data_IF_831256655193
#
_entry.id   IF_831256655193
#
_cell.length_a   1.000
_cell.length_b   1.000
_cell.length_c   1.000
_cell.angle_alpha   90.00
_cell.angle_beta   90.00
_cell.angle_gamma   90.00
#
_symmetry.space_group_name_H-M   'P 1'
#
loop_
_entity.id
_entity.type
_entity.pdbx_description
1 polymer ?
#
# COMPACT_ATOMS: atom_id res chain seq x y z
N UNK A 1 -16.16 23.55 31.20
CA UNK A 1 -15.35 23.38 30.48
C UNK A 1 -15.31 21.49 29.91
N UNK A 2 -15.53 21.34 28.61
CA UNK A 2 -14.94 19.97 28.26
C UNK A 2 -14.32 19.66 27.46
N UNK A 3 -13.29 18.95 28.05
CA UNK A 3 -11.85 18.55 27.65
C UNK A 3 -12.33 18.30 25.76
N UNK A 4 -11.40 18.60 25.09
CA UNK A 4 -11.33 17.56 24.04
C UNK A 4 -10.67 16.54 24.13
N UNK A 5 -11.04 15.46 24.35
CA UNK A 5 -10.39 13.95 23.74
C UNK A 5 -9.02 14.19 23.48
N UNK A 6 -7.62 14.06 24.46
CA UNK A 6 -6.10 14.65 24.18
C UNK A 6 -6.22 12.78 23.54
N UNK A 7 -5.90 12.26 22.72
CA UNK A 7 -5.15 11.07 22.40
C UNK A 7 -4.00 10.83 23.51
N UNK A 8 -3.57 10.03 24.09
CA UNK A 8 -2.22 9.45 24.98
C UNK A 8 -1.48 9.24 24.28
N UNK A 9 -0.12 9.68 24.91
CA UNK A 9 1.26 9.83 24.23
C UNK A 9 1.68 8.15 24.31
N UNK A 10 1.05 7.26 24.44
CA UNK A 10 0.73 5.48 24.36
C UNK A 10 0.39 5.70 23.61
N UNK A 11 -1.03 6.21 22.88
CA UNK A 11 -1.78 6.18 21.49
C UNK A 11 -1.06 6.26 20.54
N UNK A 12 -0.37 7.63 20.47
CA UNK A 12 0.53 8.56 19.50
C UNK A 12 1.85 7.49 19.14
N UNK A 13 2.65 6.78 20.48
CA UNK A 13 3.89 5.76 20.03
C UNK A 13 3.20 4.27 19.90
N UNK A 14 2.12 4.05 20.34
CA UNK A 14 2.09 2.66 19.78
C UNK A 14 1.69 2.28 18.75
N UNK A 15 0.92 3.49 17.90
CA UNK A 15 0.72 3.42 16.60
C UNK A 15 1.69 3.81 15.39
N UNK A 16 2.67 4.37 15.87
CA UNK A 16 4.53 4.64 15.26
C UNK A 16 4.71 3.54 15.24
N UNK A 17 5.48 2.22 16.75
CA UNK A 17 5.82 1.10 16.89
C UNK A 17 5.24 0.00 16.78
N UNK A 18 3.94 0.01 16.93
CA UNK A 18 2.83 -0.85 17.13
C UNK A 18 3.00 -1.23 18.63
N UNK A 19 2.76 -2.36 19.67
CA UNK A 19 2.78 -2.59 20.86
C UNK A 19 4.06 -2.37 21.17
N UNK A 20 3.98 -1.11 22.27
CA UNK A 20 5.61 -1.39 22.90
C UNK A 20 5.71 -1.92 24.14
N UNK A 21 7.16 -3.03 23.96
CA UNK A 21 6.57 -3.97 24.91
C UNK A 21 6.58 -2.81 26.75
N UNK A 22 6.28 -3.50 27.80
CA UNK A 22 6.05 -2.76 28.42
C UNK A 22 6.96 -2.15 29.68
N UNK A 23 8.08 -2.96 29.39
CA UNK A 23 9.31 -2.55 29.74
C UNK A 23 9.98 -1.23 29.49
N UNK A 24 9.94 -1.13 28.09
CA UNK A 24 10.37 -0.17 27.18
C UNK A 24 9.35 1.17 27.42
N UNK A 25 8.08 1.21 27.81
CA UNK A 25 7.01 2.05 28.11
C UNK A 25 7.18 2.46 28.92
N UNK A 26 7.72 1.85 30.39
CA UNK A 26 8.31 2.37 31.70
C UNK A 26 9.16 2.75 31.88
N UNK A 27 10.50 2.67 30.63
CA UNK A 27 11.46 3.10 31.12
C UNK A 27 11.54 4.96 30.21
N UNK A 28 10.35 4.56 29.09
CA UNK A 28 9.83 6.10 28.23
C UNK A 28 8.87 6.96 29.78
N UNK A 29 8.50 6.83 30.87
CA UNK A 29 7.99 6.83 32.19
C UNK A 29 9.10 7.29 33.15
N UNK A 30 9.97 6.36 32.73
CA UNK A 30 11.04 7.33 34.23
C UNK A 30 12.21 8.22 33.46
N UNK A 31 12.39 8.31 32.81
CA UNK A 31 13.00 9.10 31.64
C UNK A 31 12.50 10.84 31.30
N UNK A 32 10.96 10.54 31.91
CA UNK A 32 9.98 11.59 32.17
C UNK A 32 9.84 12.55 30.75
N UNK A 33 9.86 11.55 29.19
CA UNK A 33 9.45 11.17 28.20
C UNK A 33 7.85 11.84 28.14
N UNK A 34 7.10 10.23 28.51
CA UNK A 34 5.64 10.41 28.91
C UNK A 34 5.03 11.81 29.58
N UNK A 35 5.78 12.71 30.68
CA UNK A 35 5.06 13.28 31.58
C UNK A 35 5.85 14.62 30.58
N UNK A 36 6.77 14.73 29.77
CA UNK A 36 7.09 15.77 29.26
C UNK A 36 5.95 15.78 28.21
N UNK A 37 5.26 14.93 27.85
CA UNK A 37 4.39 15.35 26.66
C UNK A 37 3.06 15.69 27.34
N UNK A 38 2.44 15.17 28.40
CA UNK A 38 1.49 15.39 28.63
C UNK A 38 1.78 16.75 29.59
N UNK A 39 2.35 17.26 30.26
CA UNK A 39 2.44 18.48 30.66
C UNK A 39 2.66 20.18 29.74
N UNK A 40 3.28 19.16 28.31
CA UNK A 40 3.40 20.51 26.95
C UNK A 40 2.05 21.58 27.23
N UNK A 41 2.51 22.93 26.95
CA UNK A 41 1.89 23.98 27.31
C UNK A 41 0.74 24.24 25.44
N UNK A 42 1.60 23.83 24.90
CA UNK A 42 1.49 24.08 23.66
C UNK A 42 2.04 22.60 22.94
N UNK A 43 1.24 22.67 21.28
CA UNK A 43 1.85 21.30 20.32
C UNK A 43 2.72 21.73 19.83
N UNK A 44 4.07 22.79 19.93
CA UNK A 44 4.99 22.51 19.69
C UNK A 44 6.21 21.96 20.50
N UNK A 45 6.00 22.18 21.85
CA UNK A 45 6.21 21.63 23.09
C UNK A 45 5.79 20.05 23.24
N UNK A 46 4.44 19.90 22.90
CA UNK A 46 4.12 18.04 22.80
C UNK A 46 4.90 17.17 21.50
N UNK A 47 5.10 18.27 20.56
CA UNK A 47 5.53 17.67 19.43
C UNK A 47 7.36 17.77 19.36
N UNK A 48 8.17 18.36 20.12
CA UNK A 48 9.18 18.05 20.49
C UNK A 48 9.31 16.85 21.76
N UNK A 49 8.41 17.03 22.45
CA UNK A 49 8.02 15.78 23.66
C UNK A 49 8.25 14.31 22.70
N UNK A 50 7.53 14.35 22.07
CA UNK A 50 7.15 13.44 21.03
C UNK A 50 8.04 12.84 20.47
N UNK A 51 8.85 13.47 19.65
CA UNK A 51 10.32 13.49 18.84
C UNK A 51 11.33 13.07 19.57
N UNK A 52 11.42 13.40 21.31
CA UNK A 52 12.29 12.95 21.84
C UNK A 52 12.06 11.29 22.64
N UNK A 53 10.66 11.23 22.60
CA UNK A 53 9.97 9.64 23.04
C UNK A 53 10.86 8.91 21.93
N UNK A 54 10.11 9.31 20.89
CA UNK A 54 10.24 8.30 19.22
C UNK A 54 12.28 8.47 19.25
N UNK A 55 12.93 8.88 19.68
CA UNK A 55 14.75 8.72 19.41
C UNK A 55 14.90 7.95 20.26
N UNK A 56 13.97 8.19 21.70
CA UNK A 56 14.66 7.17 22.59
C UNK A 56 14.13 5.97 22.01
N UNK A 57 13.14 5.33 21.57
CA UNK A 57 12.55 4.09 21.21
C UNK A 57 13.76 3.46 20.31
N UNK A 58 13.89 4.45 19.30
CA UNK A 58 14.83 4.36 18.48
C UNK A 58 15.90 3.81 19.08
N UNK A 59 16.42 4.49 20.18
CA UNK A 59 18.00 3.76 20.72
C UNK A 59 18.08 2.77 21.02
N UNK A 60 16.41 2.86 21.62
CA UNK A 60 16.84 1.39 22.68
C UNK A 60 16.07 -0.09 21.47
N UNK A 61 16.42 0.21 19.95
CA UNK A 61 16.48 -0.62 18.96
C UNK A 61 14.84 -0.88 18.76
N UNK A 62 13.67 -0.49 18.89
CA UNK A 62 12.45 -0.53 18.37
C UNK A 62 12.73 0.57 17.33
N UNK A 63 12.14 -0.49 16.14
CA UNK A 63 12.20 0.17 15.39
C UNK A 63 10.30 0.43 15.01
N UNK A 64 10.31 2.03 13.89
CA UNK A 64 8.83 1.94 13.46
C UNK A 64 8.55 1.19 13.28
N UNK A 65 7.14 1.10 12.82
CA UNK A 65 6.69 0.52 11.73
C UNK A 65 6.65 0.85 10.29
N UNK A 66 7.55 -0.41 9.90
CA UNK A 66 7.85 0.23 8.30
C UNK A 66 6.42 1.01 7.43
N UNK A 67 6.69 2.24 6.94
CA UNK A 67 5.58 2.47 6.33
C UNK A 67 4.79 1.51 5.35
N UNK A 68 3.41 0.97 5.32
CA UNK A 68 3.00 0.23 5.06
C UNK A 68 2.94 0.41 4.04
N UNK A 69 3.80 -0.28 2.76
CA UNK A 69 3.72 0.57 1.55
C UNK A 69 2.14 -1.05 0.74
N UNK A 70 1.17 -0.35 0.64
CA UNK A 70 0.39 -1.08 0.18
C UNK A 70 0.82 -1.05 -1.16
N UNK A 71 0.71 -1.62 -2.46
CA UNK A 71 0.76 -1.57 -4.00
C UNK A 71 -0.14 -2.55 -4.14
N UNK A 72 -0.35 -2.40 -5.79
CA UNK A 72 -1.23 -3.01 -6.26
C UNK A 72 -1.07 -2.90 -7.93
N UNK A 73 -2.02 -3.41 -8.41
CA UNK A 73 -2.19 -2.96 -9.70
C UNK A 73 -3.89 -2.63 -10.11
N UNK A 74 -3.64 -1.62 -10.84
CA UNK A 74 -4.98 -1.11 -11.77
C UNK A 74 -5.04 -1.54 -13.35
N UNK A 75 -6.37 -1.43 -14.09
CA UNK A 75 -6.26 -1.51 -15.43
C UNK A 75 -6.60 -0.73 -16.01
N UNK A 76 -5.89 -0.37 -16.79
CA UNK A 76 -6.42 1.11 -18.19
C UNK A 76 -7.31 0.31 -19.35
N UNK A 77 -8.31 0.31 -19.76
CA UNK A 77 -9.19 0.07 -20.74
C UNK A 77 -9.29 1.22 -21.52
N UNK A 78 -8.61 1.84 -22.36
CA UNK A 78 -8.41 2.48 -23.03
C UNK A 78 -8.06 2.38 -24.56
N UNK A 79 -8.59 2.52 -25.59
CA UNK A 79 -8.25 2.17 -26.65
C UNK A 79 -6.47 2.13 -26.64
N UNK A 80 -5.57 3.21 -26.59
CA UNK A 80 -4.69 2.94 -27.08
C UNK A 80 -3.80 1.45 -25.79
N UNK A 81 -4.42 1.17 -24.62
CA UNK A 81 -3.99 0.65 -23.44
C UNK A 81 -4.32 -0.86 -24.60
N UNK A 82 -5.41 -1.37 -24.87
CA UNK A 82 -5.54 -2.11 -25.39
C UNK A 82 -5.24 -2.70 -26.83
N UNK A 83 -4.57 -1.67 -27.67
CA UNK A 83 -3.87 -1.57 -28.86
C UNK A 83 -2.73 -2.11 -28.03
N UNK A 84 -1.84 -1.52 -27.15
CA UNK A 84 -0.32 -1.82 -27.39
C UNK A 84 -0.60 -3.60 -26.37
N UNK A 85 -1.53 -3.75 -25.33
CA UNK A 85 -1.60 -5.13 -25.09
C UNK A 85 -1.79 -6.13 -26.34
N UNK A 86 -2.68 -6.21 -26.87
CA UNK A 86 -2.51 -6.68 -28.38
C UNK A 86 -1.26 -6.40 -29.26
N UNK A 87 -0.24 -5.25 -29.24
CA UNK A 87 0.77 -5.63 -29.92
C UNK A 87 1.90 -6.58 -29.24
N UNK A 88 1.74 -6.67 -27.34
CA UNK A 88 2.66 -7.45 -26.86
C UNK A 88 2.26 -8.46 -27.20
N UNK A 89 0.78 -9.06 -27.09
CA UNK A 89 0.60 -10.76 -27.57
C UNK A 89 1.02 -10.91 -28.86
N UNK A 90 0.94 -10.14 -29.79
CA UNK A 90 0.88 -10.59 -30.90
C UNK A 90 2.55 -10.80 -31.34
N UNK A 91 2.85 -10.16 -30.60
CA UNK A 91 4.49 -9.63 -30.54
C UNK A 91 5.34 -10.95 -29.72
N UNK A 92 4.31 -11.36 -28.31
CA UNK A 92 4.55 -12.26 -27.72
C UNK A 92 4.28 -14.07 -28.72
N UNK A 93 3.11 -14.29 -29.07
CA UNK A 93 2.93 -15.16 -29.71
C UNK A 93 4.19 -15.09 -31.19
N UNK A 94 4.16 -14.33 -31.80
CA UNK A 94 5.46 -14.29 -32.78
C UNK A 94 6.61 -15.26 -32.57
N UNK A 95 7.38 -14.50 -31.07
CA UNK A 95 7.90 -15.44 -30.26
C UNK A 95 7.87 -16.55 -30.29
N UNK A 96 7.06 -16.73 -29.44
CA UNK A 96 6.38 -18.44 -29.33
C UNK A 96 6.75 -19.37 -29.98
N UNK A 97 6.12 -19.24 -31.56
CA UNK A 97 5.59 -19.86 -32.88
C UNK A 97 7.05 -19.77 -33.67
N UNK A 98 7.67 -18.87 -33.56
CA UNK A 98 8.84 -18.60 -34.81
C UNK A 98 9.88 -19.75 -34.98
N UNK A 99 10.58 -19.83 -35.50
CA UNK A 99 11.65 -20.98 -35.96
C UNK A 99 12.73 -20.65 -34.99
N UNK A 100 13.22 -21.66 -34.20
CA UNK A 100 14.64 -21.58 -33.34
C UNK A 100 15.16 -20.60 -33.69
N UNK A 101 15.92 -21.10 -34.93
CA UNK A 101 17.41 -20.47 -36.03
C UNK A 101 17.06 -18.61 -35.94
N UNK A 102 15.72 -18.38 -36.28
CA UNK A 102 15.45 -16.81 -36.35
C UNK A 102 15.53 -15.84 -34.88
N UNK A 103 15.47 -16.94 -33.52
CA UNK A 103 15.32 -15.94 -32.35
C UNK A 103 16.25 -15.56 -31.90
N UNK A 104 16.77 -14.51 -30.41
CA UNK A 104 17.65 -14.54 -29.62
C UNK A 104 17.81 -15.37 -28.75
N UNK A 105 18.79 -15.20 -27.76
CA UNK A 105 18.85 -15.88 -27.04
C UNK A 105 17.72 -15.88 -25.94
N UNK A 106 17.61 -14.39 -25.55
CA UNK A 106 16.35 -14.20 -24.45
C UNK A 106 15.31 -15.11 -25.31
N UNK A 107 14.85 -14.71 -26.45
CA UNK A 107 13.30 -14.77 -27.22
C UNK A 107 13.24 -16.10 -27.30
N UNK A 108 14.46 -17.43 -27.38
CA UNK A 108 14.54 -18.77 -27.09
C UNK A 108 14.73 -19.19 -25.62
N UNK A 109 15.06 -18.71 -24.43
CA UNK A 109 14.59 -18.84 -23.56
C UNK A 109 12.98 -18.99 -23.50
N UNK A 110 12.09 -17.54 -23.74
CA UNK A 110 10.96 -17.20 -23.13
C UNK A 110 10.38 -18.31 -23.87
N UNK A 111 10.58 -18.78 -25.47
CA UNK A 111 9.73 -19.51 -26.01
C UNK A 111 9.76 -21.25 -25.02
N UNK A 112 11.05 -21.50 -24.97
CA UNK A 112 11.52 -22.68 -24.76
C UNK A 112 11.09 -22.89 -23.08
N UNK A 113 10.88 -22.10 -22.25
CA UNK A 113 10.07 -22.04 -20.83
C UNK A 113 8.77 -22.37 -21.23
N UNK A 114 8.19 -20.97 -22.25
CA UNK A 114 6.96 -21.65 -22.09
C UNK A 114 5.93 -22.67 -22.76
N UNK A 115 6.36 -23.10 -23.80
CA UNK A 115 6.30 -24.19 -24.82
C UNK A 115 6.88 -25.29 -23.79
N UNK A 116 7.64 -25.65 -23.61
CA UNK A 116 8.59 -26.74 -22.56
C UNK A 116 7.16 -26.77 -21.66
N UNK A 117 6.85 -25.83 -21.10
CA UNK A 117 5.51 -25.82 -19.83
C UNK A 117 4.56 -26.77 -20.35
N UNK A 118 4.12 -26.01 -21.56
CA UNK A 118 2.54 -26.22 -21.97
C UNK A 118 2.92 -27.81 -22.51
N UNK A 119 3.67 -28.76 -23.52
CA UNK A 119 4.10 -29.37 -23.83
C UNK A 119 4.02 -30.05 -22.69
N UNK A 120 4.71 -30.10 -21.16
CA UNK A 120 4.68 -30.85 -20.22
C UNK A 120 3.31 -31.12 -19.37
N UNK A 121 2.30 -29.80 -19.24
CA UNK A 121 1.57 -29.52 -18.05
C UNK A 121 0.12 -29.59 -19.05
N UNK A 122 0.57 -29.29 -19.75
CA UNK A 122 -0.97 -29.08 -21.02
C UNK A 122 -0.79 -29.93 -22.33
N UNK A 123 -0.12 -31.26 -22.12
CA UNK A 123 -0.33 -31.73 -23.26
C UNK A 123 -2.01 -32.14 -23.99
N UNK A 124 -3.09 -31.98 -23.49
CA UNK A 124 -4.28 -31.92 -23.89
C UNK A 124 -4.47 -30.61 -24.88
N UNK A 125 -3.86 -29.67 -24.85
CA UNK A 125 -3.91 -28.24 -25.25
C UNK A 125 -3.78 -26.91 -24.33
N UNK A 126 -4.46 -26.13 -24.42
CA UNK A 126 -4.83 -24.57 -23.33
C UNK A 126 -5.97 -25.22 -22.94
N UNK A 127 -6.15 -24.78 -21.42
CA UNK A 127 -7.68 -24.91 -20.80
C UNK A 127 -8.05 -24.04 -20.94
N UNK A 128 -9.47 -23.97 -20.85
CA UNK A 128 -10.39 -22.71 -20.36
C UNK A 128 -10.26 -21.73 -19.66
N UNK A 129 -10.02 -20.57 -19.27
CA UNK A 129 -9.96 -19.54 -18.38
C UNK A 129 -10.53 -19.66 -17.05
N UNK A 130 -12.24 -20.38 -16.85
CA UNK A 130 -13.39 -20.77 -16.17
C UNK A 130 -12.39 -21.72 -15.71
N UNK A 131 -11.84 -22.72 -15.95
CA UNK A 131 -11.34 -24.15 -15.65
C UNK A 131 -9.50 -23.35 -14.83
N UNK A 132 -9.16 -22.41 -14.81
CA UNK A 132 -7.51 -21.98 -14.60
C UNK A 132 -7.97 -22.05 -12.79
N UNK A 133 -8.33 -21.65 -12.35
CA UNK A 133 -8.84 -21.80 -10.31
C UNK A 133 -8.30 -23.44 -10.33
N UNK A 134 -9.04 -24.48 -10.76
CA UNK A 134 -9.34 -25.73 -10.64
C UNK A 134 -8.45 -26.57 -11.01
N UNK A 135 -7.80 -25.85 -11.75
CA UNK A 135 -6.05 -26.52 -12.15
C UNK A 135 -5.49 -25.91 -11.22
N UNK A 136 -4.78 -24.75 -10.75
CA UNK A 136 -3.99 -24.50 -9.65
C UNK A 136 -4.56 -24.64 -8.55
N UNK A 137 -5.62 -25.37 -7.97
CA UNK A 137 -6.22 -25.87 -6.79
C UNK A 137 -5.45 -27.24 -6.66
N UNK A 138 -5.60 -28.15 -8.06
CA UNK A 138 -5.18 -29.58 -8.28
C UNK A 138 -3.72 -29.82 -7.96
N UNK A 139 -2.90 -28.72 -8.60
CA UNK A 139 -1.63 -28.87 -8.39
C UNK A 139 -0.85 -28.21 -7.19
N UNK A 140 -2.00 -27.53 -7.11
CA UNK A 140 -1.21 -26.38 -5.15
C UNK A 140 -1.37 -27.85 -4.13
N UNK A 141 -2.33 -28.78 -4.29
CA UNK A 141 -1.92 -29.77 -3.18
C UNK A 141 -3.08 -29.23 -1.96
N UNK A 142 -2.77 -30.24 -1.26
CA UNK A 142 -3.69 -29.40 0.88
C UNK A 142 -2.83 -27.89 0.78
N UNK A 143 -3.89 -26.87 1.09
CA UNK A 143 -3.26 -26.05 1.64
C UNK A 143 -2.59 -26.18 3.09
N UNK A 144 -1.08 -25.67 2.82
CA UNK A 144 -0.42 -26.00 4.27
C UNK A 144 0.55 -24.39 3.77
N UNK A 145 -0.12 -23.29 4.61
CA UNK A 145 0.64 -22.38 4.73
C UNK A 145 2.17 -22.67 5.18
N UNK A 146 3.37 -22.95 4.28
CA UNK A 146 4.26 -23.09 4.97
C UNK A 146 4.95 -21.82 5.37
N UNK A 147 4.83 -21.63 6.75
CA UNK A 147 5.18 -20.75 7.62
C UNK A 147 6.16 -20.82 7.94
N UNK A 148 7.51 -20.41 7.69
CA UNK A 148 9.22 -20.14 7.94
C UNK A 148 9.00 -19.79 9.46
N UNK A 149 9.06 -19.94 10.71
CA UNK A 149 9.57 -19.29 11.45
C UNK A 149 11.14 -19.28 11.95
N UNK A 150 11.45 -17.96 11.36
CA UNK A 150 13.19 -17.61 11.44
C UNK A 150 13.28 -17.41 13.35
N UNK A 151 13.64 -18.13 13.60
CA UNK A 151 14.12 -18.31 15.07
C UNK A 151 15.28 -17.28 15.69
N UNK A 152 15.43 -16.95 16.74
CA UNK A 152 16.93 -16.36 16.69
C UNK A 152 17.88 -17.06 17.06
N UNK A 153 19.08 -16.98 16.24
CA UNK A 153 20.34 -18.24 16.64
C UNK A 153 20.46 -18.64 17.78
N UNK A 154 20.48 -18.25 18.80
CA UNK A 154 20.74 -18.82 20.19
C UNK A 154 19.42 -19.91 20.21
N UNK A 155 18.25 -19.86 19.87
CA UNK A 155 17.16 -21.01 19.78
C UNK A 155 16.73 -21.85 19.03
N UNK A 156 17.63 -21.09 17.76
CA UNK A 156 17.55 -22.47 16.80
C UNK A 156 18.06 -24.17 16.65
N UNK A 157 19.45 -23.53 17.10
CA UNK A 157 20.21 -25.12 17.98
C UNK A 157 19.59 -26.08 19.01
N UNK A 158 18.67 -25.76 19.90
CA UNK A 158 17.78 -26.62 20.29
C UNK A 158 16.28 -27.24 19.96
N UNK A 159 15.62 -26.23 18.83
CA UNK A 159 14.80 -26.39 18.14
C UNK A 159 15.08 -27.75 17.11
N UNK A 160 16.07 -27.30 16.34
CA UNK A 160 16.42 -28.60 16.00
C UNK A 160 16.82 -30.17 16.27
N UNK A 161 17.86 -29.65 17.84
CA UNK A 161 17.59 -30.62 18.48
C UNK A 161 16.14 -31.52 19.12
N UNK A 162 15.59 -31.07 19.14
CA UNK A 162 14.43 -31.57 19.71
C UNK A 162 13.29 -31.99 18.55
N UNK A 163 13.71 -31.68 17.55
CA UNK A 163 13.22 -31.96 16.46
C UNK A 163 13.78 -33.59 15.81
N UNK A 164 15.31 -33.35 15.72
CA UNK A 164 16.03 -34.66 15.58
C UNK A 164 15.61 -35.36 16.73
N UNK A 165 15.36 -35.72 18.26
CA UNK A 165 14.59 -36.08 19.13
C UNK A 165 13.32 -36.58 18.84
N UNK A 166 12.76 -35.99 18.21
CA UNK A 166 11.18 -36.03 17.71
C UNK A 166 9.80 -35.67 19.36
N UNK A 167 11.08 -34.81 20.14
CA UNK A 167 10.40 -34.06 21.32
C UNK A 167 9.11 -32.89 20.70
N UNK A 168 8.22 -32.31 20.74
CA UNK A 168 7.32 -31.66 21.04
C UNK A 168 8.21 -30.13 20.94
N UNK A 169 8.34 -29.35 20.34
CA UNK A 169 8.79 -27.96 20.28
C UNK A 169 7.80 -26.60 20.67
N UNK A 170 7.98 -26.13 21.75
CA UNK A 170 7.03 -25.40 22.25
C UNK A 170 8.10 -23.69 22.16
N UNK A 171 7.36 -23.03 21.28
CA UNK A 171 7.94 -21.71 20.88
C UNK A 171 7.72 -20.38 21.69
N UNK A 172 8.53 -19.48 22.21
CA UNK A 172 7.18 -18.32 22.35
C UNK A 172 7.63 -16.95 21.76
N UNK A 173 6.80 -16.08 21.34
CA UNK A 173 6.63 -15.55 20.82
C UNK A 173 7.99 -14.32 20.38
N UNK A 174 9.34 -14.16 21.39
CA UNK A 174 10.36 -13.39 21.76
C UNK A 174 11.33 -14.58 20.56
N UNK A 175 11.07 -15.80 20.84
CA UNK A 175 11.70 -16.82 20.20
C UNK A 175 12.32 -16.66 18.68
N UNK A 176 10.73 -15.90 18.54
CA UNK A 176 10.69 -16.08 16.90
C UNK A 176 11.16 -14.54 16.40
N UNK A 177 11.71 -14.70 15.29
CA UNK A 177 12.82 -13.62 14.96
C UNK A 177 11.89 -13.08 13.83
N UNK A 178 11.13 -13.69 12.74
CA UNK A 178 10.27 -13.49 11.72
C UNK A 178 9.61 -14.48 11.58
N UNK A 179 8.50 -14.13 11.17
CA UNK A 179 7.32 -15.40 10.10
C UNK A 179 7.50 -15.00 8.56
N UNK A 180 8.03 -16.14 8.33
CA UNK A 180 7.94 -15.30 6.64
C UNK A 180 7.10 -17.09 5.99
N UNK A 181 6.61 -16.37 5.03
CA UNK A 181 6.11 -17.35 4.00
C UNK A 181 7.35 -17.98 3.57
N UNK A 182 7.37 -19.57 4.06
CA UNK A 182 8.74 -20.34 3.58
C UNK A 182 8.54 -20.51 1.79
N UNK A 183 7.46 -20.31 1.06
CA UNK A 183 7.04 -20.82 -0.13
C UNK A 183 7.02 -19.78 -1.29
N UNK A 184 7.31 -19.62 -2.06
CA UNK A 184 7.11 -18.48 -3.21
C UNK A 184 5.43 -18.73 -3.53
N UNK A 185 5.08 -17.89 -4.22
CA UNK A 185 3.01 -17.98 -4.82
C UNK A 185 2.88 -17.43 -5.68
N UNK A 186 1.90 -18.52 -5.95
CA UNK A 186 1.08 -17.32 -7.48
C UNK A 186 -0.29 -16.53 -7.12
N UNK A 187 -0.59 -15.83 -7.29
CA UNK A 187 -1.57 -15.00 -6.91
C UNK A 187 -2.21 -15.08 -8.28
N UNK A 188 -3.65 -15.65 -7.98
CA UNK A 188 -4.79 -15.78 -9.48
C UNK A 188 -6.50 -15.61 -9.05
N UNK A 189 -6.81 -14.60 -9.43
CA UNK A 189 -8.61 -14.73 -9.29
C UNK A 189 -8.71 -14.19 -7.26
N UNK A 190 -8.05 -13.79 -6.59
CA UNK A 190 -7.71 -12.96 -5.69
C UNK A 190 -7.67 -14.18 -4.79
N UNK A 191 -7.21 -15.08 -4.82
CA UNK A 191 -6.62 -16.44 -4.16
C UNK A 191 -5.07 -16.64 -4.54
N UNK A 192 -4.11 -17.12 -3.57
CA UNK A 192 -3.08 -17.35 -3.46
C UNK A 192 -2.69 -18.74 -3.18
N UNK A 193 -1.57 -18.82 -4.46
CA UNK A 193 -1.52 -20.81 -4.48
C UNK A 193 -0.03 -20.76 -3.88
N UNK A 194 0.48 -21.75 -3.47
CA UNK A 194 2.02 -22.10 -3.00
C UNK A 194 2.56 -22.65 -3.70
N UNK A 195 3.71 -22.53 -3.97
CA UNK A 195 4.40 -22.68 -5.31
C UNK A 195 5.66 -23.99 -4.79
N UNK A 196 5.13 -25.28 -5.04
CA UNK A 196 6.08 -26.58 -4.97
C UNK A 196 6.74 -27.15 -6.25
N UNK A 197 7.76 -27.89 -6.36
CA UNK A 197 8.11 -28.28 -7.13
C UNK A 197 7.29 -28.85 -8.08
N UNK A 198 7.17 -28.97 -9.28
CA UNK A 198 6.51 -29.65 -10.56
C UNK A 198 5.79 -28.12 -11.42
N UNK A 199 4.95 -28.81 -11.21
CA UNK A 199 3.58 -27.85 -11.94
C UNK A 199 3.62 -25.96 -11.95
N UNK A 200 3.43 -25.76 -10.58
CA UNK A 200 3.81 -24.64 -10.41
C UNK A 200 4.98 -23.83 -9.76
N UNK A 201 5.95 -24.74 -9.88
CA UNK A 201 7.07 -23.95 -10.29
C UNK A 201 7.79 -23.49 -11.47
N UNK A 202 7.40 -24.73 -12.78
CA UNK A 202 7.63 -24.70 -14.03
C UNK A 202 6.46 -23.00 -13.97
N UNK A 203 5.35 -23.30 -13.56
CA UNK A 203 4.38 -21.74 -14.20
C UNK A 203 5.02 -20.56 -13.71
N UNK A 204 5.68 -20.57 -12.37
CA UNK A 204 6.23 -19.23 -11.77
C UNK A 204 7.41 -19.25 -13.16
N UNK A 205 8.30 -19.95 -13.48
CA UNK A 205 9.23 -19.94 -14.24
C UNK A 205 8.28 -19.01 -15.55
N UNK A 206 7.43 -19.46 -16.16
CA UNK A 206 7.16 -19.01 -17.30
C UNK A 206 6.14 -17.51 -16.88
N UNK A 207 5.67 -17.60 -16.02
CA UNK A 207 4.82 -16.04 -15.51
C UNK A 207 6.14 -15.05 -15.36
N UNK A 208 6.98 -15.45 -14.94
CA UNK A 208 8.35 -14.78 -14.93
C UNK A 208 8.33 -13.93 -15.84
N UNK A 209 9.12 -15.33 -16.71
CA UNK A 209 9.54 -15.14 -18.42
C UNK A 209 8.63 -14.04 -19.26
N UNK A 210 7.52 -14.46 -19.04
CA UNK A 210 5.89 -13.48 -19.69
C UNK A 210 6.16 -12.30 -19.19
N UNK A 211 5.91 -11.69 -17.84
CA UNK A 211 6.03 -10.75 -17.41
C UNK A 211 7.43 -9.54 -17.89
N UNK A 212 8.38 -10.43 -17.73
CA UNK A 212 9.56 -9.78 -18.34
C UNK A 212 9.79 -9.22 -19.46
N UNK A 213 8.72 -9.73 -20.10
CA UNK A 213 8.70 -9.53 -21.99
C UNK A 213 7.47 -8.73 -22.50
N UNK A 214 6.61 -9.03 -21.51
CA UNK A 214 4.88 -7.53 -21.60
C UNK A 214 4.72 -7.10 -20.45
N UNK A 215 5.52 -6.75 -19.32
CA UNK A 215 4.87 -6.11 -17.96
C UNK A 215 3.66 -6.48 -17.52
N UNK A 216 3.08 -7.43 -18.35
CA UNK A 216 1.72 -8.12 -17.31
C UNK A 216 1.71 -8.69 -16.01
N UNK A 217 0.70 -8.04 -15.55
CA UNK A 217 -0.05 -8.60 -14.29
C UNK A 217 0.47 -10.14 -13.98
N UNK A 218 0.37 -10.72 -12.86
CA UNK A 218 0.94 -12.56 -12.40
C UNK A 218 0.40 -13.31 -12.76
N UNK A 219 -1.28 -12.48 -12.62
CA UNK A 219 -2.94 -13.23 -12.96
C UNK A 219 -3.00 -13.20 -14.93
N UNK A 220 -2.98 -12.30 -15.09
CA UNK A 220 -2.70 -12.35 -16.06
C UNK A 220 -1.83 -12.81 -17.35
N UNK A 221 -0.35 -13.05 -16.98
CA UNK A 221 0.94 -14.20 -17.28
C UNK A 221 0.16 -15.66 -16.71
N UNK A 222 -0.46 -15.96 -16.00
CA UNK A 222 -0.92 -17.17 -15.76
C UNK A 222 -2.23 -17.57 -16.80
N UNK A 223 -3.12 -16.80 -16.73
CA UNK A 223 -4.20 -16.65 -18.08
C UNK A 223 -3.59 -16.99 -19.39
N UNK A 224 -2.77 -16.14 -20.03
CA UNK A 224 -1.99 -16.33 -20.92
C UNK A 224 -1.35 -17.39 -20.61
N UNK A 225 -0.25 -18.42 -20.21
CA UNK A 225 0.39 -19.36 -20.10
C UNK A 225 -0.59 -20.32 -19.86
N UNK A 226 -1.45 -20.64 -19.26
CA UNK A 226 -2.57 -21.31 -19.02
C UNK A 226 -3.81 -21.86 -20.44
N UNK A 227 -4.36 -20.75 -20.67
CA UNK A 227 -5.73 -20.29 -21.69
C UNK A 227 -5.00 -19.87 -22.85
N UNK A 228 -4.16 -18.93 -23.13
CA UNK A 228 -3.86 -17.86 -24.34
C UNK A 228 -4.60 -16.91 -24.19
N UNK A 229 -5.23 -16.62 -23.05
CA UNK A 229 -5.95 -15.60 -22.97
C UNK A 229 -5.33 -14.34 -22.75
N UNK A 230 -5.58 -13.17 -23.47
CA UNK A 230 -5.12 -12.13 -23.55
C UNK A 230 -5.23 -10.78 -22.67
N UNK A 231 -4.70 -10.10 -21.90
CA UNK A 231 -5.53 -8.80 -20.94
C UNK A 231 -6.44 -7.83 -21.81
N UNK A 232 -7.57 -7.99 -20.97
CA UNK A 232 -8.51 -6.87 -21.99
C UNK A 232 -7.44 -5.39 -21.55
N UNK A 233 -6.89 -4.98 -20.94
CA UNK A 233 -5.96 -3.73 -20.87
C UNK A 233 -4.54 -3.89 -20.04
N UNK A 234 -3.83 -2.80 -20.06
CA UNK A 234 -2.92 -2.86 -19.71
C UNK A 234 -2.67 -2.62 -18.12
N UNK A 235 -1.82 -3.18 -17.85
CA UNK A 235 -1.86 -3.29 -16.16
C UNK A 235 -1.03 -1.77 -15.77
N UNK A 236 -1.18 -1.45 -14.41
CA UNK A 236 -0.56 -0.29 -13.98
C UNK A 236 -0.54 -0.17 -12.32
N UNK A 237 1.26 -0.08 -11.76
CA UNK A 237 1.61 -0.81 -10.84
C UNK A 237 0.88 0.82 -10.17
N UNK A 238 0.51 0.60 -8.41
CA UNK A 238 0.17 1.63 -7.79
C UNK A 238 0.73 1.43 -6.65
N UNK A 239 1.39 2.46 -6.03
CA UNK A 239 1.69 2.26 -4.49
C UNK A 239 1.27 3.16 -3.30
N UNK A 240 1.33 3.11 -2.28
CA UNK A 240 0.83 3.91 -1.29
C UNK A 240 1.83 4.29 -0.19
N UNK A 241 2.14 5.05 -0.03
CA UNK A 241 2.85 5.81 0.78
C UNK A 241 2.54 6.65 1.69
N UNK A 242 2.32 5.83 3.13
CA UNK A 242 2.16 6.96 4.17
C UNK A 242 2.98 7.32 4.99
N UNK A 243 2.92 8.61 4.78
CA UNK A 243 4.17 9.45 5.86
C UNK A 243 3.85 9.49 6.95
N UNK A 244 4.93 9.40 7.78
CA UNK A 244 4.24 9.60 9.78
C UNK A 244 4.42 11.19 10.08
N UNK A 245 5.08 11.91 9.61
CA UNK A 245 5.44 12.98 10.08
C UNK A 245 3.51 13.76 10.06
N UNK A 246 2.75 13.85 9.46
CA UNK A 246 1.72 14.68 9.08
C UNK A 246 0.37 13.52 8.80
N UNK A 247 0.14 12.54 9.03
CA UNK A 247 -0.84 11.90 8.83
C UNK A 247 -1.54 11.51 7.32
N UNK A 248 -0.58 12.05 6.53
CA UNK A 248 -0.49 12.34 5.33
C UNK A 248 -0.50 10.52 4.22
N UNK A 249 -1.68 10.31 3.39
CA UNK A 249 -1.21 9.09 2.86
C UNK A 249 -0.88 9.49 1.12
N UNK A 250 -0.24 9.30 0.60
CA UNK A 250 0.27 9.47 -0.88
C UNK A 250 -0.37 8.33 -1.50
N UNK A 251 -0.79 8.40 -2.85
CA UNK A 251 -1.27 7.22 -3.23
C UNK A 251 -0.11 8.26 -4.76
N UNK A 252 0.89 6.85 -4.68
CA UNK A 252 1.77 6.97 -6.24
C UNK A 252 1.40 6.22 -7.03
N UNK A 253 1.26 6.50 -8.62
CA UNK A 253 0.22 5.83 -9.77
C UNK A 253 1.51 5.94 -10.50
N UNK A 254 2.32 4.58 -10.90
CA UNK A 254 3.24 4.74 -12.45
C UNK A 254 2.30 4.57 -13.11
N UNK A 255 2.53 5.61 -14.38
CA UNK A 255 1.57 5.39 -15.38
C UNK A 255 2.78 5.58 -16.83
N UNK A 256 2.91 5.25 -18.06
CA UNK A 256 3.38 5.46 -19.38
C UNK A 256 2.78 7.14 -19.32
N UNK A 257 3.56 7.47 -20.39
CA UNK A 257 3.75 8.66 -20.67
C UNK A 257 3.03 9.66 -21.60
N UNK A 258 2.54 8.42 -22.03
CA UNK A 258 1.39 8.90 -23.41
C UNK A 258 -0.11 8.62 -23.01
N UNK A 259 -0.04 8.10 -21.38
CA UNK A 259 -1.63 8.64 -21.23
C UNK A 259 -2.04 9.81 -21.47
N UNK A 260 -3.35 9.83 -21.50
CA UNK A 260 -3.94 11.11 -21.65
C UNK A 260 -4.30 11.56 -20.07
N UNK A 261 -4.20 12.80 -19.60
CA UNK A 261 -4.63 13.69 -18.07
C UNK A 261 -5.72 12.75 -17.97
N UNK A 262 -7.32 12.53 -18.77
CA UNK A 262 -8.02 12.22 -17.87
C UNK A 262 -8.44 10.69 -17.76
N UNK A 263 -7.51 9.65 -18.62
CA UNK A 263 -7.41 8.05 -18.26
C UNK A 263 -6.16 8.56 -16.92
N UNK A 264 -5.24 8.92 -16.47
CA UNK A 264 -4.53 8.87 -15.58
C UNK A 264 -5.56 9.45 -14.69
N UNK A 265 -6.52 10.80 -14.73
CA UNK A 265 -7.79 10.83 -13.33
C UNK A 265 -8.40 9.87 -12.90
N UNK A 266 -9.05 8.66 -13.83
CA UNK A 266 -10.01 7.54 -13.94
C UNK A 266 -9.34 6.60 -13.25
N UNK A 267 -7.87 6.48 -13.37
CA UNK A 267 -7.02 5.54 -12.88
C UNK A 267 -6.66 5.95 -11.36
N UNK A 268 -6.20 6.57 -11.07
CA UNK A 268 -6.22 7.14 -9.38
C UNK A 268 -7.39 7.80 -9.00
N UNK A 269 -8.79 7.67 -9.17
CA UNK A 269 -10.09 7.21 -8.79
C UNK A 269 -10.78 6.12 -8.46
N UNK A 270 -10.11 5.28 -9.34
CA UNK A 270 -10.11 3.72 -9.19
C UNK A 270 -8.74 3.07 -8.18
N UNK A 271 -7.71 3.54 -8.50
CA UNK A 271 -6.92 3.31 -7.10
C UNK A 271 -7.80 3.76 -5.59
N UNK A 272 -7.24 5.10 -5.50
CA UNK A 272 -8.29 5.65 -4.53
C UNK A 272 -9.80 4.86 -3.66
N UNK A 273 -10.70 4.76 -4.16
CA UNK A 273 -12.22 4.00 -4.32
C UNK A 273 -11.44 2.63 -3.58
N UNK A 274 -10.67 1.91 -4.03
CA UNK A 274 -10.22 0.65 -3.61
C UNK A 274 -9.47 0.42 -2.60
N UNK A 275 -8.79 1.13 -2.24
CA UNK A 275 -8.11 1.68 -0.93
C UNK A 275 -9.40 2.01 -0.28
N UNK A 276 -9.64 3.20 -0.35
CA UNK A 276 -10.45 4.05 0.97
C UNK A 276 -11.66 2.90 1.35
N UNK A 277 -11.30 1.66 1.51
CA UNK A 277 -12.73 0.98 1.78
C UNK A 277 -13.11 0.65 3.15
N UNK A 278 -12.04 1.40 4.20
CA UNK A 278 -11.98 1.65 5.71
C UNK A 278 -11.25 3.03 6.13
N UNK A 279 -10.86 3.82 5.10
CA UNK A 279 -9.99 4.86 5.42
C UNK A 279 -11.17 6.46 4.76
N UNK A 280 -12.02 7.39 5.14
CA UNK A 280 -11.97 8.15 4.74
C UNK A 280 -11.08 9.11 4.80
N UNK A 281 -9.98 9.05 3.21
CA UNK A 281 -9.41 9.96 3.01
C UNK A 281 -10.25 11.19 2.21
N UNK A 282 -10.38 12.27 2.65
CA UNK A 282 -11.51 13.01 2.52
C UNK A 282 -10.19 14.51 2.51
N UNK A 283 -9.89 13.99 0.39
CA UNK A 283 -9.74 15.21 0.35
C UNK A 283 -9.70 16.91 0.81
N UNK A 284 -9.12 17.75 0.87
CA UNK A 284 -9.28 19.07 1.29
C UNK A 284 -10.05 19.47 -0.07
N UNK A 285 -10.96 20.12 0.14
CA UNK A 285 -12.14 20.81 -1.26
C UNK A 285 -11.90 21.86 -1.41
N UNK A 286 -12.22 22.24 -2.72
CA UNK A 286 -11.74 23.79 -3.22
C UNK A 286 -12.44 24.67 -1.92
N UNK A 287 -13.92 24.70 -1.50
CA UNK A 287 -14.41 24.98 -0.32
C UNK A 287 -13.65 25.18 0.77
N UNK A 288 -12.75 24.00 1.42
CA UNK A 288 -11.75 24.60 2.59
C UNK A 288 -10.82 24.81 2.07
N UNK A 289 -10.15 25.49 1.21
CA UNK A 289 -9.03 26.10 0.52
C UNK A 289 -9.24 27.66 0.72
N UNK A 290 -10.39 27.97 -0.03
CA UNK A 290 -11.26 29.14 0.09
C UNK A 290 -11.09 29.52 0.91
N UNK A 291 -12.05 28.76 2.14
CA UNK A 291 -12.57 29.30 3.68
C UNK A 291 -11.05 29.86 4.72
N UNK A 292 -9.67 28.69 4.38
CA UNK A 292 -8.10 29.15 5.14
C UNK A 292 -7.89 30.41 4.21
N UNK A 293 -8.09 30.73 2.79
CA UNK A 293 -7.21 31.83 2.72
C UNK A 293 -8.32 33.50 3.21
N UNK A 294 -9.78 32.85 3.13
CA UNK A 294 -10.42 34.34 3.74
C UNK A 294 -10.09 34.47 5.46
N UNK A 295 -9.76 33.16 5.92
CA UNK A 295 -9.96 33.09 7.19
C UNK A 295 -8.69 33.87 7.86
N UNK A 296 -7.69 33.53 7.14
CA UNK A 296 -6.35 33.70 7.49
C UNK A 296 -6.23 35.09 6.75
N UNK A 297 -6.57 36.26 5.90
CA UNK A 297 -7.38 37.15 5.22
C UNK A 297 -7.30 38.41 6.53
N UNK A 298 -9.24 37.82 6.76
CA UNK A 298 -10.05 38.10 7.47
C UNK A 298 -9.30 38.76 9.15
N UNK A 299 -8.72 37.59 9.60
CA UNK A 299 -7.94 38.00 10.92
C UNK A 299 -6.76 39.00 10.35
N UNK A 300 -5.88 39.09 9.24
CA UNK A 300 -5.22 40.07 9.34
C UNK A 300 -5.70 41.53 9.16
N UNK A 301 -6.65 41.71 9.69
CA UNK A 301 -7.53 42.85 9.40
C UNK A 301 -8.54 42.98 10.39
N UNK A 302 -9.16 41.73 10.88
CA UNK A 302 -9.69 41.86 12.10
C UNK A 302 -8.95 40.65 13.20
N UNK A 303 -8.26 41.07 14.45
CA UNK A 303 -6.87 40.42 14.81
C UNK A 303 -7.75 39.41 15.95
N UNK A 304 -8.89 40.12 16.46
CA UNK A 304 -9.91 39.50 17.43
C UNK A 304 -11.02 38.67 17.31
N UNK A 305 -10.93 38.92 16.03
CA UNK A 305 -12.70 38.78 15.61
C UNK A 305 -12.76 36.93 16.13
N UNK A 306 -14.30 37.19 16.20
CA UNK A 306 -14.45 35.87 17.30
C UNK A 306 -15.36 35.12 15.96
N UNK A 307 -15.18 33.67 16.25
CA UNK A 307 -15.68 32.83 14.75
C UNK A 307 -17.00 32.96 14.46
N UNK A 308 -17.90 33.26 15.64
CA UNK A 308 -19.18 33.06 14.66
C UNK A 308 -19.07 34.67 13.99
N UNK A 309 -18.33 36.06 13.84
CA UNK A 309 -18.27 36.89 12.87
C UNK A 309 -17.52 36.66 11.49
N UNK A 310 -16.63 35.86 11.97
CA UNK A 310 -15.72 35.34 10.48
C UNK A 310 -16.78 34.41 9.93
N UNK A 311 -17.26 33.41 10.15
CA UNK A 311 -18.05 32.53 9.86
C UNK A 311 -19.34 33.54 9.24
N UNK A 312 -19.96 34.53 9.59
CA UNK A 312 -21.10 35.41 9.34
C UNK A 312 -20.50 36.19 8.04
N UNK A 313 -19.16 36.68 8.13
CA UNK A 313 -18.68 37.25 6.73
C UNK A 313 -17.91 36.62 5.84
N UNK A 314 -17.92 34.96 5.95
CA UNK A 314 -17.55 34.24 4.82
C UNK A 314 -19.05 33.68 4.47
N UNK A 315 -19.89 33.71 4.91
CA UNK A 315 -21.30 33.26 4.06
C UNK A 315 -21.76 34.48 3.60
N UNK A 316 -21.60 35.45 3.96
CA UNK A 316 -21.78 36.69 2.63
C UNK A 316 -21.00 36.83 1.99
N UNK A 317 -19.44 36.55 1.84
CA UNK A 317 -19.01 36.08 0.74
C UNK A 317 -19.51 35.44 -0.14
N UNK A 318 -19.74 33.93 -0.08
CA UNK A 318 -20.35 32.99 -0.61
C UNK A 318 -21.25 33.04 -1.09
N UNK A 319 -22.05 33.81 -0.90
CA UNK A 319 -23.77 34.46 -1.31
C UNK A 319 -23.21 35.49 -2.33
N UNK A 320 -22.14 36.52 -2.10
CA UNK A 320 -21.93 37.24 -3.32
C UNK A 320 -21.16 36.53 -4.22
N UNK A 321 -20.53 35.57 -3.97
CA UNK A 321 -19.56 34.83 -5.47
C UNK A 321 -20.40 33.78 -5.70
N UNK A 322 -22.02 33.43 -5.91
CA UNK A 322 -22.61 32.74 -6.28
C UNK A 322 -22.63 31.45 -5.74
N UNK A 323 -21.76 31.00 -4.30
CA UNK A 323 -21.49 29.49 -4.29
C UNK A 323 -22.24 29.25 -2.94
N UNK A 324 -23.72 29.47 -2.85
CA UNK A 324 -24.37 29.16 -1.55
C UNK A 324 -23.86 27.84 -1.14
N UNK A 325 -23.62 26.26 -1.79
CA UNK A 325 -23.25 26.03 -1.50
C UNK A 325 -21.84 25.43 -0.15
N UNK A 326 -21.40 26.25 -0.36
CA UNK A 326 -20.19 26.70 0.60
C UNK A 326 -20.44 27.31 2.04
N UNK A 327 -21.75 27.82 2.17
CA UNK A 327 -21.46 28.42 3.41
C UNK A 327 -21.43 27.41 5.00
N UNK A 328 -21.12 27.77 5.62
CA UNK A 328 -20.95 26.80 7.09
C UNK A 328 -21.43 27.41 8.16
N UNK A 329 -21.59 26.03 9.17
CA UNK A 329 -21.93 26.71 10.61
C UNK A 329 -20.77 27.14 11.43
N UNK A 330 -21.05 27.75 12.21
CA UNK A 330 -19.52 28.21 13.14
C UNK A 330 -19.58 27.17 13.56
N UNK A 331 -20.45 26.24 14.50
CA UNK A 331 -19.58 25.11 14.96
C UNK A 331 -18.81 24.08 14.00
N UNK A 332 -18.72 24.01 12.45
CA UNK A 332 -17.93 23.34 12.17
C UNK A 332 -16.41 24.25 11.59
N UNK A 333 -16.92 25.62 11.10
CA UNK A 333 -15.44 26.15 11.15
C UNK A 333 -14.74 25.98 12.74
N UNK A 334 -15.11 26.45 13.81
CA UNK A 334 -14.25 26.29 15.07
C UNK A 334 -14.27 25.27 15.15
N UNK A 335 -14.39 24.07 15.15
CA UNK A 335 -13.95 22.64 15.10
C UNK A 335 -13.19 22.08 14.42
N UNK A 336 -13.29 22.10 12.86
CA UNK A 336 -12.63 21.57 11.89
C UNK A 336 -11.65 22.63 11.36
N UNK A 337 -11.36 24.08 11.35
CA UNK A 337 -10.62 24.57 10.71
C UNK A 337 -9.35 24.35 10.93
N UNK A 338 -8.42 24.06 12.09
CA UNK A 338 -7.30 23.73 12.46
C UNK A 338 -6.84 22.56 11.92
N UNK A 339 -7.53 21.41 11.93
CA UNK A 339 -7.23 20.46 11.34
C UNK A 339 -6.99 20.77 9.52
N UNK A 340 -8.13 21.71 9.12
CA UNK A 340 -7.63 21.91 7.62
C UNK A 340 -6.62 22.72 7.31
N UNK A 341 -5.93 23.66 8.39
CA UNK A 341 -4.81 24.39 7.90
C UNK A 341 -3.94 23.88 8.35
N UNK A 342 -4.01 22.61 9.49
CA UNK A 342 -2.51 21.47 9.62
C UNK A 342 -2.36 20.52 8.08
N UNK A 343 -3.50 19.93 7.86
CA UNK A 343 -3.58 19.38 6.26
C UNK A 343 -2.68 19.83 5.51
N UNK A 344 -2.70 21.47 5.33
CA UNK A 344 -2.29 22.43 3.92
C UNK A 344 -0.90 22.78 4.31
N UNK A 345 -0.42 22.95 5.77
CA UNK A 345 1.05 22.99 5.84
C UNK A 345 1.79 21.93 5.78
N UNK A 346 1.06 20.95 6.33
CA UNK A 346 2.06 19.54 6.00
C UNK A 346 1.81 18.93 4.57
N UNK A 347 0.70 19.62 3.60
CA UNK A 347 1.18 19.11 2.34
C UNK A 347 2.16 20.06 1.77
N UNK A 348 2.09 21.39 2.31
CA UNK A 348 3.73 22.18 1.76
C UNK A 348 4.47 22.06 1.86
N UNK A 349 5.08 21.73 3.45
CA UNK A 349 6.15 20.78 3.70
C UNK A 349 6.57 19.62 2.83
N UNK A 350 5.78 18.61 2.51
CA UNK A 350 5.86 18.02 2.24
C UNK A 350 6.62 17.52 0.48
N UNK A 351 6.39 18.88 -0.06
CA UNK A 351 6.19 18.94 -1.46
C UNK A 351 7.90 19.40 -1.88
N UNK A 352 8.64 19.58 -0.39
CA UNK A 352 9.77 20.26 -0.90
C UNK A 352 10.83 19.28 -0.61
N UNK A 353 10.95 18.10 0.01
CA UNK A 353 11.46 16.71 0.26
C UNK A 353 11.29 15.88 -1.27
#
# INVERSE_FOLDING_TARGET
>A
MKQGAFVGVRTELERLFGEIPEAEWQALEREGYVDAYEVALDETERQEALTLAIQFLKRRGIRPRKAVRTQGSAYSLDGVSGAIVALQAAELNRVLNAPVGTLTETERALRDTVNGFRRQYLPEGLIPPESIPEWLRAQSGAVVSETALILHPEVAGEVIAKIQRREPVQLTPEQVQSIQQACETLAYGGRVYPVREGALQHLKACVEAVRAFTQWAEGDCIAYVLSGAVPEGLPIDWSIRTTYPANLSFIQVRVPAFFRPETVGRLYAQVRRGVARGSRLRGLQESHIALIRFVEQYRLQHPKARWSAITEAWNAECEKQGRPEWRMRVETVARHYNGYVRTLLNLATAVQE
#
